data_IF_447127550123
#
_entry.id   IF_447127550123
#
_cell.length_a   1.000
_cell.length_b   1.000
_cell.length_c   1.000
_cell.angle_alpha   90.00
_cell.angle_beta   90.00
_cell.angle_gamma   90.00
#
_symmetry.space_group_name_H-M   'P 1'
#
loop_
_entity.id
_entity.type
_entity.pdbx_description
1 polymer ?
#
# COMPACT_ATOMS: atom_id res chain seq x y z
N UNK A 1 11.99 17.53 23.80
CA UNK A 1 12.02 16.14 23.67
C UNK A 1 13.68 15.85 23.96
N UNK A 2 14.21 15.30 24.84
CA UNK A 2 15.73 14.93 24.23
C UNK A 2 15.67 13.05 23.68
N UNK A 3 16.06 13.44 22.67
CA UNK A 3 15.91 12.15 21.49
C UNK A 3 16.62 10.89 21.62
N UNK A 4 17.41 11.15 22.76
CA UNK A 4 18.15 10.07 23.23
C UNK A 4 17.33 8.61 23.26
N UNK A 5 16.07 8.49 24.10
CA UNK A 5 15.32 7.26 23.96
C UNK A 5 14.54 7.10 22.51
N UNK A 6 14.34 7.50 21.63
CA UNK A 6 13.26 7.24 20.86
C UNK A 6 14.58 6.79 19.37
N UNK A 7 15.69 6.79 19.37
CA UNK A 7 16.90 6.12 18.44
C UNK A 7 16.41 4.76 18.54
N UNK A 8 16.85 3.84 19.70
CA UNK A 8 16.69 2.99 20.04
C UNK A 8 15.49 2.12 20.17
N UNK A 9 14.44 2.53 20.20
CA UNK A 9 13.13 2.17 20.16
C UNK A 9 12.84 2.43 18.02
N UNK A 10 13.12 3.31 17.71
CA UNK A 10 13.28 3.02 15.84
C UNK A 10 13.74 1.83 14.76
N UNK A 11 14.85 1.94 16.16
CA UNK A 11 15.92 0.71 15.47
C UNK A 11 14.91 -0.95 15.73
N UNK A 12 14.81 -1.01 16.91
CA UNK A 12 13.87 -2.25 17.37
C UNK A 12 12.60 -2.59 16.60
N UNK A 13 11.90 -1.54 16.29
CA UNK A 13 10.69 -1.17 15.44
C UNK A 13 11.51 -1.62 14.01
N UNK A 14 12.29 -1.34 13.37
CA UNK A 14 12.83 -1.46 12.29
C UNK A 14 13.44 -2.89 12.09
N UNK A 15 14.09 -3.67 13.03
CA UNK A 15 14.29 -4.89 12.79
C UNK A 15 13.39 -6.18 13.23
N UNK A 16 12.32 -5.30 13.76
CA UNK A 16 11.02 -6.49 13.95
C UNK A 16 10.16 -6.00 12.05
N UNK A 17 10.04 -4.79 11.79
CA UNK A 17 9.56 -4.99 10.58
C UNK A 17 10.28 -5.51 9.63
N UNK A 18 11.97 -5.54 9.37
CA UNK A 18 12.79 -6.10 8.51
C UNK A 18 12.27 -7.73 8.60
N UNK A 19 12.42 -8.16 10.12
CA UNK A 19 12.35 -9.63 10.02
C UNK A 19 10.95 -10.02 9.71
N UNK A 20 10.05 -9.70 10.03
CA UNK A 20 8.61 -9.66 9.21
C UNK A 20 8.61 -9.83 7.48
N UNK A 21 8.88 -8.78 6.92
CA UNK A 21 9.19 -8.69 5.59
C UNK A 21 10.15 -9.69 5.17
N UNK A 22 11.38 -9.92 5.63
CA UNK A 22 12.17 -11.47 5.53
C UNK A 22 11.29 -12.38 5.23
N UNK A 23 10.37 -13.00 6.28
CA UNK A 23 10.11 -14.28 6.50
C UNK A 23 8.82 -14.58 5.45
N UNK A 24 8.06 -13.10 5.41
CA UNK A 24 7.29 -13.24 4.35
C UNK A 24 7.14 -13.08 2.80
N UNK A 25 8.19 -12.32 2.27
CA UNK A 25 8.63 -12.44 1.22
C UNK A 25 10.19 -12.31 0.94
N UNK A 26 10.79 -13.10 1.82
CA UNK A 26 12.45 -13.19 1.80
C UNK A 26 12.90 -12.07 0.99
N UNK A 27 14.15 -11.85 0.55
CA UNK A 27 14.80 -11.05 -0.55
C UNK A 27 14.01 -10.43 -1.12
N UNK A 28 12.95 -10.12 -1.58
CA UNK A 28 12.09 -9.24 -2.62
C UNK A 28 11.75 -8.13 -1.73
N UNK A 29 11.51 -8.24 -1.09
CA UNK A 29 11.17 -6.57 -0.18
C UNK A 29 12.31 -6.12 0.40
N UNK A 30 12.95 -5.53 1.03
CA UNK A 30 14.11 -4.68 1.40
C UNK A 30 13.47 -3.73 2.13
N UNK A 31 13.14 -3.01 3.83
CA UNK A 31 13.12 -2.28 4.34
C UNK A 31 14.00 -1.52 4.38
N UNK A 32 14.43 -0.24 4.13
CA UNK A 32 15.54 0.91 4.55
C UNK A 32 14.83 1.94 5.36
N UNK A 33 15.83 2.08 6.50
CA UNK A 33 15.32 3.69 7.42
C UNK A 33 16.91 4.15 8.00
N UNK A 34 16.59 5.80 7.88
CA UNK A 34 18.00 6.61 8.39
C UNK A 34 16.61 7.11 9.03
N UNK A 35 17.77 8.14 9.96
CA UNK A 35 17.38 9.33 10.29
C UNK A 35 18.56 10.61 10.40
N UNK A 36 17.93 11.51 10.28
CA UNK A 36 19.01 13.12 10.45
C UNK A 36 18.35 13.79 12.05
N UNK A 37 18.94 14.05 13.17
CA UNK A 37 19.04 15.12 13.93
C UNK A 37 18.94 16.31 13.55
N UNK A 38 17.57 16.93 13.58
CA UNK A 38 17.20 18.63 13.79
C UNK A 38 16.76 19.08 14.91
N UNK A 39 16.85 20.30 14.75
CA UNK A 39 16.22 21.47 15.88
C UNK A 39 14.94 21.37 14.77
N UNK A 40 13.78 22.16 16.08
CA UNK A 40 12.16 22.39 15.39
C UNK A 40 12.69 22.97 14.11
N UNK A 41 13.31 24.25 14.62
CA UNK A 41 13.08 25.41 13.19
C UNK A 41 14.17 24.98 11.79
N UNK A 42 14.94 24.27 12.39
CA UNK A 42 15.36 23.47 11.22
C UNK A 42 14.40 22.71 10.14
N UNK A 43 13.38 21.69 11.21
CA UNK A 43 12.29 20.94 10.30
C UNK A 43 11.05 21.86 9.88
N UNK A 44 10.59 22.69 10.69
CA UNK A 44 10.08 23.80 9.64
C UNK A 44 9.93 24.41 9.04
N UNK A 45 11.67 24.95 8.39
CA UNK A 45 12.27 25.64 7.22
C UNK A 45 12.55 24.20 6.25
N UNK A 46 12.40 22.89 6.43
CA UNK A 46 12.56 21.35 5.88
C UNK A 46 13.75 22.11 5.13
N UNK A 47 15.01 22.04 5.72
CA UNK A 47 16.74 22.76 5.75
C UNK A 47 16.94 21.55 4.60
N UNK A 48 17.09 22.21 3.39
CA UNK A 48 17.54 21.22 2.15
C UNK A 48 18.59 20.32 2.45
N UNK A 49 20.11 20.81 3.33
CA UNK A 49 21.13 19.79 3.46
C UNK A 49 21.34 18.80 4.47
N UNK A 50 19.83 18.80 5.96
CA UNK A 50 19.39 17.58 6.13
C UNK A 50 18.98 16.63 5.04
N UNK A 51 17.86 17.11 4.33
CA UNK A 51 17.27 16.20 3.71
C UNK A 51 17.92 15.51 2.54
N UNK A 52 19.00 16.55 2.01
CA UNK A 52 20.21 15.81 1.20
C UNK A 52 21.23 14.34 1.79
N UNK A 53 21.54 15.05 2.83
CA UNK A 53 21.84 13.71 4.24
C UNK A 53 21.01 12.57 4.56
N UNK A 54 20.06 13.11 4.82
CA UNK A 54 19.30 12.23 4.55
C UNK A 54 19.17 10.94 3.92
N UNK A 55 18.76 11.87 2.46
CA UNK A 55 18.76 10.75 1.26
C UNK A 55 19.76 10.46 0.84
N UNK A 56 21.38 10.85 1.21
CA UNK A 56 22.16 10.40 0.47
C UNK A 56 22.60 8.80 1.69
N UNK A 57 22.13 8.82 3.18
CA UNK A 57 22.16 7.60 4.06
C UNK A 57 21.33 6.62 3.24
N UNK A 58 20.40 6.77 2.87
CA UNK A 58 19.42 6.11 2.43
C UNK A 58 19.66 5.16 1.25
N UNK A 59 20.32 6.01 0.61
CA UNK A 59 21.37 5.17 -0.22
C UNK A 59 22.29 4.06 -0.30
N UNK A 60 22.83 4.54 0.99
CA UNK A 60 24.21 3.88 1.48
C UNK A 60 23.14 2.52 1.76
N UNK A 61 22.08 2.91 2.72
CA UNK A 61 21.90 1.84 3.75
C UNK A 61 21.46 0.41 2.50
N UNK A 62 20.58 0.85 1.33
CA UNK A 62 20.17 0.58 0.18
C UNK A 62 21.02 -0.44 -0.10
N UNK A 63 22.19 0.06 -0.44
CA UNK A 63 23.46 -0.59 -1.29
C UNK A 63 24.05 -1.70 0.02
N UNK A 64 23.70 -1.72 0.88
CA UNK A 64 24.01 -2.39 2.37
C UNK A 64 22.58 -3.81 2.51
N UNK A 65 21.85 -3.94 1.77
CA UNK A 65 21.02 -4.96 2.07
C UNK A 65 21.06 -5.96 2.97
N UNK A 66 20.52 -6.30 3.46
CA UNK A 66 20.55 -7.50 4.66
C UNK A 66 21.68 -7.43 5.51
N UNK A 67 22.65 -6.77 5.55
CA UNK A 67 23.98 -6.77 6.18
C UNK A 67 23.45 -7.39 7.66
N UNK A 68 22.81 -6.69 8.57
CA UNK A 68 23.04 -7.31 9.66
C UNK A 68 22.04 -9.11 9.92
N UNK A 69 21.37 -9.22 8.80
CA UNK A 69 20.74 -10.33 8.75
C UNK A 69 21.45 -11.17 7.98
N UNK A 70 22.45 -11.69 7.39
CA UNK A 70 23.04 -12.47 6.55
C UNK A 70 23.78 -13.55 7.97
N UNK A 71 23.08 -14.84 8.27
CA UNK A 71 23.61 -16.19 8.94
C UNK A 71 22.60 -16.73 8.46
N UNK A 72 23.14 -18.27 9.21
CA UNK A 72 22.65 -19.49 8.84
C UNK A 72 21.24 -19.65 8.05
N UNK A 73 20.46 -19.01 9.05
CA UNK A 73 19.03 -19.28 8.79
C UNK A 73 18.66 -18.19 7.18
N UNK A 74 19.58 -16.77 6.90
CA UNK A 74 19.17 -16.06 5.62
C UNK A 74 18.75 -17.07 4.56
N UNK A 75 19.85 -18.25 4.15
CA UNK A 75 19.60 -18.86 3.04
C UNK A 75 18.48 -19.96 2.92
N UNK A 76 17.28 -19.55 2.74
CA UNK A 76 15.84 -20.62 2.87
C UNK A 76 16.48 -21.83 2.19
N UNK A 77 15.94 -22.99 2.68
CA UNK A 77 16.20 -24.21 2.33
C UNK A 77 15.11 -24.62 1.81
N UNK A 78 14.52 -25.17 0.69
CA UNK A 78 13.64 -25.79 0.31
C UNK A 78 13.49 -26.82 0.80
N UNK A 79 11.96 -26.61 1.49
CA UNK A 79 11.08 -27.98 2.12
C UNK A 79 11.28 -29.00 1.22
N UNK A 80 11.40 -30.22 1.83
CA UNK A 80 10.98 -31.58 0.77
C UNK A 80 9.41 -31.48 0.33
N UNK A 81 9.81 -31.87 -1.07
CA UNK A 81 8.24 -31.96 -1.81
C UNK A 81 7.75 -30.63 -1.80
N UNK A 82 8.33 -29.71 -2.00
CA UNK A 82 7.50 -28.40 -2.54
C UNK A 82 7.88 -27.96 -3.35
N UNK A 83 6.92 -27.45 -3.94
CA UNK A 83 6.84 -26.59 -5.06
C UNK A 83 6.81 -25.09 -4.99
N UNK A 84 7.66 -24.26 -6.09
CA UNK A 84 7.25 -23.15 -6.01
C UNK A 84 6.20 -22.61 -6.30
N UNK A 85 5.72 -21.36 -5.57
CA UNK A 85 4.19 -20.48 -5.91
C UNK A 85 3.88 -19.98 -7.33
N UNK A 86 3.40 -20.73 -8.20
CA UNK A 86 3.02 -20.03 -9.69
C UNK A 86 2.67 -18.36 -9.28
N UNK A 87 2.47 -17.74 -8.52
CA UNK A 87 1.61 -16.32 -8.64
C UNK A 87 3.08 -15.58 -8.58
N UNK A 88 4.31 -15.61 -7.53
CA UNK A 88 4.93 -14.87 -6.80
C UNK A 88 6.58 -15.30 -7.41
N UNK A 89 6.71 -17.13 -7.39
CA UNK A 89 8.09 -17.39 -8.03
C UNK A 89 9.14 -17.67 -7.00
N UNK A 90 8.63 -17.29 -5.61
CA UNK A 90 9.60 -17.15 -3.97
C UNK A 90 9.22 -17.92 -3.36
N UNK A 91 8.48 -18.03 -2.36
CA UNK A 91 7.58 -19.15 -2.10
C UNK A 91 7.32 -20.46 -2.16
N UNK A 92 7.20 -20.52 -0.87
CA UNK A 92 6.93 -22.68 -1.33
C UNK A 92 5.85 -22.90 -1.20
N UNK A 93 5.27 -24.29 -1.47
CA UNK A 93 3.83 -23.92 -1.71
C UNK A 93 3.72 -25.95 -1.09
N UNK A 94 2.97 -25.86 -0.60
CA UNK A 94 2.39 -27.50 -0.30
C UNK A 94 1.93 -28.34 -1.76
N UNK A 95 2.86 -29.78 -1.96
CA UNK A 95 2.54 -30.53 -3.59
C UNK A 95 1.01 -30.74 -3.91
N UNK A 96 0.12 -29.87 -3.41
CA UNK A 96 -1.05 -29.61 -4.37
C UNK A 96 -1.46 -28.46 -3.87
N UNK A 97 -0.60 -27.31 -3.86
CA UNK A 97 -0.84 -25.91 -4.02
C UNK A 97 -0.43 -25.43 -4.86
N UNK A 98 -1.39 -24.13 -5.86
CA UNK A 98 -0.44 -23.69 -6.50
C UNK A 98 0.30 -22.33 -5.98
N UNK A 99 -0.64 -21.77 -4.86
CA UNK A 99 -0.24 -20.29 -4.59
C UNK A 99 -0.15 -20.49 -3.25
N UNK A 100 1.02 -19.66 -2.82
CA UNK A 100 1.41 -19.71 -1.20
C UNK A 100 0.69 -18.47 -0.34
N UNK A 101 0.55 -18.64 0.70
CA UNK A 101 -0.69 -17.97 1.80
C UNK A 101 -0.39 -16.04 1.78
N UNK A 102 0.79 -15.75 1.28
CA UNK A 102 1.22 -14.58 1.67
C UNK A 102 0.14 -14.20 -0.27
N UNK A 103 -0.07 -14.76 -1.29
CA UNK A 103 -0.38 -14.26 -2.30
C UNK A 103 -1.82 -14.84 -2.25
N UNK A 104 -2.59 -15.65 -1.58
CA UNK A 104 -3.60 -15.96 -1.63
C UNK A 104 -4.03 -14.41 -0.78
N UNK A 105 -3.45 -14.08 0.78
CA UNK A 105 -4.03 -12.81 1.65
C UNK A 105 -3.96 -11.71 0.29
N UNK A 106 -2.83 -11.35 -0.77
CA UNK A 106 -2.99 -10.78 -1.72
C UNK A 106 -4.23 -10.24 -2.30
N UNK A 107 -4.44 -11.87 -2.55
CA UNK A 107 -5.74 -11.72 -3.96
C UNK A 107 -6.89 -11.32 -3.08
N UNK A 108 -7.16 -11.99 -2.07
CA UNK A 108 -8.37 -11.59 -1.27
C UNK A 108 -8.53 -10.27 -0.45
N UNK A 109 -7.01 -9.73 -0.17
CA UNK A 109 -6.96 -8.17 0.03
C UNK A 109 -7.46 -7.42 -1.48
N UNK A 110 -6.65 -8.00 -2.38
CA UNK A 110 -7.21 -7.01 -3.83
C UNK A 110 -8.77 -7.12 -4.08
N UNK A 111 -9.40 -8.42 -4.36
CA UNK A 111 -10.99 -8.56 -4.51
C UNK A 111 -12.23 -8.01 -3.15
N UNK A 112 -11.30 -7.34 -2.05
CA UNK A 112 -11.76 -7.17 -1.18
C UNK A 112 -11.73 -5.39 -1.23
N UNK A 113 -10.67 -4.75 -1.87
CA UNK A 113 -10.57 -3.43 -2.47
C UNK A 113 -11.40 -3.10 -3.99
N UNK A 114 -11.56 -3.89 -4.24
CA UNK A 114 -12.49 -3.92 -6.05
C UNK A 114 -13.79 -4.02 -5.08
N UNK A 115 -14.52 -5.18 -4.49
CA UNK A 115 -15.79 -5.15 -4.28
C UNK A 115 -16.36 -3.58 -3.60
N UNK A 116 -15.85 -3.63 -2.53
CA UNK A 116 -16.03 -2.66 -1.60
C UNK A 116 -15.48 -0.73 -1.86
N UNK A 117 -16.33 0.11 -1.96
CA UNK A 117 -16.18 1.38 -2.71
C UNK A 117 -15.60 2.41 -1.26
N UNK A 118 -15.89 1.64 -0.29
CA UNK A 118 -15.88 2.56 1.26
C UNK A 118 -15.15 1.79 2.03
N UNK A 119 -14.20 2.19 2.75
CA UNK A 119 -13.82 0.86 3.51
C UNK A 119 -13.64 1.68 5.05
N UNK A 120 -13.51 0.96 5.97
CA UNK A 120 -12.01 1.28 7.15
C UNK A 120 -10.73 0.46 7.12
N UNK A 121 -10.10 0.90 7.46
CA UNK A 121 -8.86 -0.03 8.17
C UNK A 121 -8.20 0.38 9.34
N UNK A 122 -8.37 -0.41 9.61
CA UNK A 122 -8.19 -0.75 11.86
C UNK A 122 -7.01 -1.34 11.64
N UNK A 123 -6.31 -0.37 12.78
CA UNK A 123 -4.90 -1.51 13.04
C UNK A 123 -4.65 -2.07 14.41
N UNK A 124 -4.19 -3.16 14.50
CA UNK A 124 -4.27 -3.57 16.35
C UNK A 124 -2.81 -3.94 16.61
N UNK A 125 -2.08 -3.25 17.70
CA UNK A 125 -0.66 -3.81 17.98
C UNK A 125 -0.73 -4.55 19.14
N UNK A 126 -1.87 -4.84 19.50
CA UNK A 126 -1.81 -5.95 20.71
C UNK A 126 -1.53 -7.02 21.10
N UNK A 127 -1.19 -7.39 19.84
CA UNK A 127 -0.50 -8.82 19.91
C UNK A 127 -1.62 -10.01 19.95
N UNK A 128 -2.18 -9.74 20.41
CA UNK A 128 -3.50 -10.77 20.50
C UNK A 128 -4.61 -10.78 19.36
N UNK A 129 -5.04 -11.95 19.07
CA UNK A 129 -5.67 -12.33 18.10
C UNK A 129 -6.85 -11.90 18.21
N UNK A 130 -8.17 -10.74 17.83
CA UNK A 130 -8.81 -10.37 17.65
C UNK A 130 -10.03 -11.38 16.32
N UNK A 131 -10.89 -11.60 17.62
CA UNK A 131 -11.97 -12.27 16.47
C UNK A 131 -12.44 -11.53 14.67
N UNK A 132 -12.35 -11.65 14.30
CA UNK A 132 -12.10 -11.72 12.43
C UNK A 132 -13.33 -11.23 12.37
N UNK A 133 -13.83 -9.51 12.13
CA UNK A 133 -15.39 -9.20 11.64
C UNK A 133 -15.69 -9.68 10.85
N UNK A 134 -16.94 -9.98 10.88
CA UNK A 134 -17.97 -10.35 9.75
C UNK A 134 -17.56 -9.49 8.36
N UNK A 135 -17.42 -9.98 7.36
CA UNK A 135 -16.76 -9.34 6.11
C UNK A 135 -15.97 -8.36 6.04
N UNK A 136 -14.77 -8.82 7.03
CA UNK A 136 -13.35 -8.43 6.70
C UNK A 136 -12.67 -9.09 6.28
N UNK A 137 -11.74 -8.50 5.90
CA UNK A 137 -10.30 -9.35 5.35
C UNK A 137 -9.12 -8.82 6.71
N UNK A 138 -8.73 -9.86 7.12
CA UNK A 138 -7.21 -9.71 8.31
C UNK A 138 -6.18 -10.01 7.84
N UNK A 139 -5.40 -9.00 7.53
CA UNK A 139 -3.63 -9.25 7.40
C UNK A 139 -2.87 -8.93 8.89
N UNK A 140 -2.83 -10.27 8.94
CA UNK A 140 -1.63 -10.75 9.89
C UNK A 140 -0.14 -10.55 10.01
N UNK A 141 0.14 -9.42 10.37
CA UNK A 141 1.94 -9.22 10.12
C UNK A 141 2.60 -9.43 11.23
N UNK A 142 2.41 -10.13 12.22
CA UNK A 142 2.90 -11.01 13.25
C UNK A 142 2.91 -9.80 14.25
N UNK A 143 3.54 -8.78 14.42
CA UNK A 143 2.89 -7.52 15.28
C UNK A 143 1.82 -6.90 15.05
N UNK A 144 1.36 -6.77 14.24
CA UNK A 144 0.13 -6.06 14.26
C UNK A 144 -0.97 -7.09 12.97
N UNK A 145 -2.38 -6.32 13.51
CA UNK A 145 -3.08 -6.98 12.54
C UNK A 145 -3.52 -5.97 12.04
N UNK A 146 -3.52 -5.94 10.72
CA UNK A 146 -5.05 -4.88 9.69
C UNK A 146 -6.05 -5.24 9.20
N UNK A 147 -7.11 -5.06 9.50
CA UNK A 147 -8.06 -5.52 9.39
C UNK A 147 -8.97 -4.57 8.75
N UNK A 148 -9.38 -4.99 7.14
CA UNK A 148 -10.19 -4.19 6.44
C UNK A 148 -11.56 -4.49 6.41
N UNK A 149 -12.85 -3.52 6.84
CA UNK A 149 -14.27 -4.02 6.90
C UNK A 149 -14.86 -2.90 5.63
N UNK A 150 -15.91 -3.07 5.51
CA UNK A 150 -17.01 -2.43 4.89
C UNK A 150 -17.39 -1.47 5.41
N UNK A 151 -17.31 0.14 4.92
CA UNK A 151 -17.82 0.78 5.64
C UNK A 151 -19.72 1.05 5.69
N UNK A 152 -20.56 0.43 4.97
CA UNK A 152 -21.71 -0.22 5.62
C UNK A 152 -22.06 -1.34 6.57
N UNK A 153 -20.63 -1.85 6.83
CA UNK A 153 -21.02 -3.07 8.06
C UNK A 153 -20.51 -2.54 9.35
N UNK A 154 -20.44 -1.83 9.22
CA UNK A 154 -19.47 -0.47 10.43
C UNK A 154 -20.77 0.72 10.89
N UNK A 155 -21.98 0.19 11.29
CA UNK A 155 -22.97 1.21 11.64
C UNK A 155 -23.00 2.62 12.07
N UNK A 156 -21.48 2.82 13.24
CA UNK A 156 -20.96 3.97 13.55
C UNK A 156 -19.66 3.96 13.99
N UNK A 157 -18.85 4.72 13.79
CA UNK A 157 -17.37 4.93 14.63
C UNK A 157 -17.13 4.29 15.29
N UNK A 158 -18.51 4.64 16.57
CA UNK A 158 -18.33 3.93 18.25
C UNK A 158 -17.97 2.46 18.27
N UNK A 159 -18.72 1.94 17.48
CA UNK A 159 -18.73 0.35 17.44
C UNK A 159 -17.28 0.38 16.99
N UNK A 160 -16.79 0.97 16.24
CA UNK A 160 -14.99 0.63 15.72
C UNK A 160 -14.16 0.74 17.34
N UNK A 161 -14.62 2.10 17.82
CA UNK A 161 -13.74 2.19 18.83
C UNK A 161 -14.13 0.88 19.72
N UNK A 162 -15.23 0.59 20.17
CA UNK A 162 -15.77 -0.57 21.12
C UNK A 162 -14.66 -1.37 20.73
N UNK A 163 -14.32 -1.84 19.69
CA UNK A 163 -13.85 -3.10 19.62
C UNK A 163 -12.26 -2.70 20.18
N UNK A 164 -11.29 -1.75 20.50
CA UNK A 164 -10.28 -1.80 20.87
C UNK A 164 -9.56 -1.23 19.65
N UNK A 165 -9.47 -1.46 18.44
CA UNK A 165 -8.47 -0.95 17.63
C UNK A 165 -7.49 0.49 17.90
N UNK A 166 -6.09 0.12 18.34
CA UNK A 166 -5.23 1.48 18.32
C UNK A 166 -5.14 2.28 17.56
N UNK A 167 -5.49 1.89 16.00
CA UNK A 167 -5.54 2.97 15.14
C UNK A 167 -6.83 2.58 13.94
N UNK A 168 -7.49 4.13 13.26
CA UNK A 168 -8.43 3.77 12.02
C UNK A 168 -8.15 5.02 10.85
N UNK A 169 -8.17 4.08 10.12
CA UNK A 169 -8.38 5.22 8.39
C UNK A 169 -9.57 4.91 7.94
N UNK A 170 -10.01 6.28 7.44
CA UNK A 170 -11.04 5.93 6.02
C UNK A 170 -10.69 5.98 4.74
N UNK A 171 -11.03 4.66 4.26
CA UNK A 171 -10.65 4.87 2.93
C UNK A 171 -11.27 5.38 1.83
N UNK A 172 -11.28 5.88 1.19
CA UNK A 172 -12.27 6.77 -0.02
C UNK A 172 -13.75 7.80 0.56
N UNK A 173 -13.55 7.83 1.75
CA UNK A 173 -15.01 8.72 2.40
C UNK A 173 -13.96 9.36 3.69
N UNK A 174 -14.31 10.64 3.62
CA UNK A 174 -13.78 11.71 4.83
C UNK A 174 -14.95 11.57 6.47
N UNK A 175 -14.71 10.16 6.91
CA UNK A 175 -15.69 9.91 8.24
C UNK A 175 -14.45 10.10 9.27
N UNK A 176 -13.21 10.01 9.24
CA UNK A 176 -12.31 10.22 10.03
C UNK A 176 -11.64 11.57 9.82
N UNK A 177 -10.21 11.70 10.91
CA UNK A 177 -9.62 12.48 10.72
C UNK A 177 -8.37 12.59 9.31
N UNK A 178 -8.18 11.05 9.18
CA UNK A 178 -7.39 10.05 8.61
C UNK A 178 -7.61 9.60 7.50
N UNK A 179 -7.74 10.33 6.36
CA UNK A 179 -8.79 9.57 4.89
C UNK A 179 -7.20 9.30 4.00
N UNK A 180 -7.38 7.90 3.71
CA UNK A 180 -6.69 7.52 2.06
C UNK A 180 -7.88 7.60 1.15
N UNK A 181 -7.12 8.23 0.20
CA UNK A 181 -7.50 7.82 -1.28
C UNK A 181 -6.94 6.81 -1.78
N UNK A 182 -7.75 5.80 -2.40
CA UNK A 182 -7.17 4.61 -2.96
C UNK A 182 -7.91 4.46 -4.35
N UNK A 183 -7.29 4.32 -5.26
CA UNK A 183 -7.43 4.02 -7.08
C UNK A 183 -7.90 2.31 -6.77
N UNK A 184 -9.42 2.31 -6.35
CA UNK A 184 -9.66 1.31 -6.17
C UNK A 184 -11.19 0.63 -7.54
N UNK A 185 -10.82 1.19 -8.60
CA UNK A 185 -11.99 1.16 -9.46
C UNK A 185 -11.27 0.00 -10.63
N UNK A 186 -12.26 -0.94 -10.56
CA UNK A 186 -11.97 -2.38 -12.05
C UNK A 186 -13.24 -2.29 -12.43
N UNK A 187 -13.11 -2.68 -14.13
CA UNK A 187 -14.02 -3.14 -14.44
C UNK A 187 -15.00 -4.11 -14.06
N UNK A 188 -16.43 -3.93 -13.79
CA UNK A 188 -16.89 -5.39 -12.82
C UNK A 188 -18.60 -5.82 -13.73
N UNK A 189 -18.97 -7.01 -13.89
CA UNK A 189 -19.82 -7.56 -14.31
C UNK A 189 -20.67 -8.54 -12.84
N UNK A 190 -21.67 -8.04 -12.45
CA UNK A 190 -22.64 -9.05 -11.21
C UNK A 190 -21.48 -9.08 -10.14
N UNK A 191 -20.55 -7.85 -9.96
CA UNK A 191 -19.27 -8.19 -8.13
C UNK A 191 -18.87 -9.10 -8.87
N UNK A 192 -18.22 -9.48 -10.44
CA UNK A 192 -16.85 -10.04 -10.50
C UNK A 192 -16.29 -9.10 -11.26
N UNK A 193 -14.83 -9.12 -10.98
CA UNK A 193 -13.46 -8.44 -12.26
C UNK A 193 -14.10 -9.20 -13.19
N UNK A 194 -13.69 -7.92 -14.52
CA UNK A 194 -14.05 -8.33 -15.88
C UNK A 194 -12.35 -9.15 -16.38
N UNK A 195 -12.17 -10.04 -17.31
CA UNK A 195 -10.97 -10.14 -17.61
C UNK A 195 -10.72 -9.25 -18.67
N UNK A 196 -9.46 -9.23 -18.87
CA UNK A 196 -9.02 -8.71 -20.43
C UNK A 196 -10.14 -8.78 -21.41
N UNK A 197 -10.39 -10.35 -21.88
CA UNK A 197 -10.82 -11.01 -22.83
C UNK A 197 -12.54 -10.13 -22.98
N UNK A 198 -13.02 -10.52 -21.83
CA UNK A 198 -14.31 -9.68 -21.68
C UNK A 198 -14.44 -8.41 -21.80
N UNK A 199 -13.08 -7.47 -21.69
CA UNK A 199 -13.29 -5.58 -21.61
C UNK A 199 -13.05 -5.88 -22.93
N UNK A 200 -11.95 -6.57 -23.84
CA UNK A 200 -11.95 -6.42 -24.98
C UNK A 200 -12.78 -7.32 -25.84
N UNK A 201 -13.88 -7.41 -25.82
CA UNK A 201 -14.90 -8.25 -26.46
C UNK A 201 -16.57 -7.58 -26.13
N UNK A 202 -16.72 -6.15 -25.44
CA UNK A 202 -17.95 -5.88 -25.01
C UNK A 202 -17.84 -4.90 -25.88
N UNK A 203 -16.84 -4.31 -26.52
CA UNK A 203 -16.57 -2.91 -27.26
C UNK A 203 -17.04 -2.81 -28.75
N UNK A 204 -16.82 -4.59 -29.07
CA UNK A 204 -17.31 -4.91 -30.45
C UNK A 204 -18.58 -4.97 -30.87
N UNK A 205 -18.98 -4.26 -31.36
CA UNK A 205 -20.85 -5.03 -31.85
C UNK A 205 -20.06 -6.02 -33.20
N UNK A 206 -21.53 -6.84 -33.00
CA UNK A 206 -21.45 -7.80 -33.57
C UNK A 206 -20.81 -8.12 -35.07
N UNK A 207 -20.53 -6.63 -35.41
CA UNK A 207 -20.97 -6.52 -36.82
C UNK A 207 -19.74 -5.78 -37.60
N UNK A 208 -18.36 -5.75 -36.33
CA UNK A 208 -17.13 -4.65 -36.79
C UNK A 208 -16.13 -6.35 -36.55
N UNK A 209 -15.95 -6.60 -37.77
CA UNK A 209 -14.45 -7.38 -38.49
C UNK A 209 -13.02 -6.52 -37.73
N UNK A 210 -12.62 -7.25 -36.58
CA UNK A 210 -11.11 -6.93 -36.13
C UNK A 210 -10.88 -7.60 -34.92
N UNK A 211 -9.37 -8.01 -34.73
CA UNK A 211 -8.69 -8.53 -33.77
C UNK A 211 -9.23 -7.73 -32.05
N UNK A 212 -10.11 -8.64 -31.30
CA UNK A 212 -10.08 -8.04 -29.96
C UNK A 212 -8.88 -7.61 -29.21
N UNK A 213 -8.80 -6.39 -29.38
CA UNK A 213 -7.18 -5.69 -28.46
C UNK A 213 -7.77 -4.48 -27.40
N UNK A 214 -6.77 -4.80 -26.76
CA UNK A 214 -6.80 -3.77 -25.31
C UNK A 214 -5.95 -2.40 -25.54
N UNK A 215 -6.45 -1.16 -25.53
CA UNK A 215 -5.34 0.06 -25.36
C UNK A 215 -5.20 -0.01 -23.77
N UNK A 216 -3.72 0.20 -23.97
CA UNK A 216 -3.20 0.71 -22.04
C UNK A 216 -2.60 1.77 -22.39
N UNK A 217 -3.14 2.54 -21.29
CA UNK A 217 -2.84 3.97 -21.20
C UNK A 217 -2.18 4.07 -19.79
N UNK A 218 -0.95 4.43 -19.93
CA UNK A 218 0.47 4.46 -19.07
C UNK A 218 0.70 5.70 -18.87
N UNK A 219 0.16 6.66 -17.53
CA UNK A 219 0.99 8.06 -17.29
C UNK A 219 1.55 8.24 -16.45
N UNK A 220 2.96 9.02 -15.88
CA UNK A 220 3.29 9.53 -15.02
C UNK A 220 3.57 10.97 -14.87
N UNK A 221 4.08 11.20 -14.09
CA UNK A 221 4.33 12.61 -13.47
C UNK A 221 5.68 13.06 -13.81
N UNK A 222 6.03 13.84 -14.95
CA UNK A 222 7.26 14.24 -15.49
C UNK A 222 7.89 15.23 -14.29
N UNK A 223 9.50 15.30 -14.03
CA UNK A 223 9.78 15.68 -12.82
C UNK A 223 9.17 16.17 -11.45
N UNK A 224 8.11 15.09 -11.17
CA UNK A 224 7.91 15.24 -9.91
C UNK A 224 9.28 15.28 -8.80
N UNK A 225 10.46 14.67 -8.83
CA UNK A 225 11.43 15.01 -7.94
C UNK A 225 11.72 16.64 -7.62
N UNK A 226 11.14 17.28 -9.25
CA UNK A 226 12.00 18.46 -9.12
C UNK A 226 10.53 19.73 -8.34
N UNK A 227 9.59 19.29 -8.51
CA UNK A 227 7.94 19.84 -8.21
C UNK A 227 8.63 19.63 -6.66
N UNK A 228 8.94 18.90 -6.21
CA UNK A 228 8.90 18.99 -4.51
C UNK A 228 10.41 19.29 -4.01
N UNK A 229 11.28 20.09 -5.09
CA UNK A 229 12.46 20.20 -4.67
C UNK A 229 12.94 21.49 -4.94
N UNK A 230 11.73 22.13 -6.19
CA UNK A 230 12.26 23.31 -6.56
C UNK A 230 10.78 24.30 -6.32
N UNK A 231 9.73 23.49 -6.70
CA UNK A 231 7.99 24.28 -6.74
C UNK A 231 7.85 24.81 -5.77
N UNK A 232 8.45 24.46 -4.34
CA UNK A 232 8.20 25.58 -3.52
C UNK A 232 9.25 26.42 -2.56
N UNK A 233 10.18 26.79 -3.44
CA UNK A 233 11.30 27.58 -3.54
C UNK A 233 11.57 28.33 -2.72
N UNK A 234 10.83 29.43 -2.25
CA UNK A 234 11.15 30.63 -1.80
C UNK A 234 10.81 30.57 -0.45
N UNK A 235 9.74 29.66 -0.18
CA UNK A 235 8.75 29.78 1.24
C UNK A 235 8.65 27.96 1.50
N UNK A 236 9.62 27.24 1.50
CA UNK A 236 9.51 25.64 2.34
C UNK A 236 9.08 25.69 3.28
N UNK A 237 8.65 24.49 3.42
CA UNK A 237 8.33 24.38 4.98
C UNK A 237 7.92 22.98 5.04
N UNK A 238 7.37 21.98 5.76
CA UNK A 238 7.58 20.70 5.87
C UNK A 238 5.74 20.52 6.04
N UNK A 239 4.78 21.81 6.21
CA UNK A 239 3.77 21.33 6.10
C UNK A 239 3.17 21.83 4.31
N UNK A 240 4.31 22.33 4.02
CA UNK A 240 3.77 23.06 2.61
C UNK A 240 4.26 21.18 1.76
N UNK A 241 5.45 20.71 2.05
CA UNK A 241 5.61 19.42 1.17
C UNK A 241 4.47 18.22 1.73
N UNK A 242 4.17 18.22 3.12
CA UNK A 242 3.45 17.41 3.31
C UNK A 242 1.43 17.83 2.86
N UNK A 243 1.17 19.10 2.40
CA UNK A 243 0.04 19.15 1.71
C UNK A 243 0.22 19.23 0.01
N UNK A 244 1.52 19.01 -0.60
CA UNK A 244 1.86 19.33 -1.86
C UNK A 244 1.86 17.60 -2.03
N UNK A 245 2.22 16.46 -1.21
CA UNK A 245 1.89 15.01 -1.23
C UNK A 245 0.55 15.13 -0.80
N UNK A 246 -0.19 14.87 -0.35
CA UNK A 246 -1.68 14.80 0.06
C UNK A 246 -2.44 15.13 -1.33
N UNK A 247 -1.92 16.42 -1.37
CA UNK A 247 -3.32 16.93 -2.95
C UNK A 247 -3.04 15.87 -4.22
N UNK A 248 -1.30 15.49 -4.19
CA UNK A 248 -1.28 13.93 -4.89
C UNK A 248 -1.76 13.16 -5.19
N UNK A 249 -1.61 13.10 -3.96
CA UNK A 249 -2.51 11.69 -3.40
C UNK A 249 -3.66 11.46 -3.75
N UNK A 250 -4.87 12.68 -3.29
CA UNK A 250 -6.08 13.12 -3.66
C UNK A 250 -6.04 12.71 -4.78
N UNK A 251 -5.45 13.15 -5.70
CA UNK A 251 -5.36 13.17 -7.70
C UNK A 251 -5.81 12.62 -7.85
N UNK A 252 -4.46 11.30 -7.72
CA UNK A 252 -4.34 10.19 -8.07
C UNK A 252 -5.24 9.22 -7.66
N UNK A 253 -5.82 9.31 -6.58
CA UNK A 253 -6.45 8.53 -5.55
C UNK A 253 -8.19 8.74 -5.76
N UNK A 254 -8.82 9.88 -6.23
CA UNK A 254 -9.57 10.20 -6.13
C UNK A 254 -10.33 10.86 -7.47
N UNK A 255 -10.15 12.28 -7.80
CA UNK A 255 -9.62 12.93 -8.74
C UNK A 255 -9.73 12.13 -10.40
N UNK A 256 -8.71 11.11 -10.77
CA UNK A 256 -8.78 10.74 -11.83
C UNK A 256 -9.43 9.64 -12.15
N UNK A 257 -9.55 8.74 -11.25
CA UNK A 257 -10.93 7.73 -11.34
C UNK A 257 -12.48 8.30 -11.64
N UNK A 258 -13.21 9.79 -10.34
CA UNK A 258 -14.17 10.51 -11.37
C UNK A 258 -13.75 11.00 -12.88
N UNK A 259 -12.63 11.42 -13.33
CA UNK A 259 -12.54 11.91 -14.87
C UNK A 259 -12.62 10.83 -15.72
N UNK A 260 -12.15 9.33 -15.28
CA UNK A 260 -12.19 8.29 -16.09
C UNK A 260 -13.48 7.55 -16.27
N UNK A 261 -14.57 7.58 -14.77
CA UNK A 261 -15.62 7.07 -15.22
C UNK A 261 -16.92 8.49 -15.80
N UNK A 262 -16.25 9.79 -15.89
CA UNK A 262 -17.53 10.48 -16.66
C UNK A 262 -16.84 10.32 -18.04
N UNK A 263 -15.37 10.39 -18.10
CA UNK A 263 -15.90 9.67 -19.87
C UNK A 263 -16.40 8.40 -20.01
N UNK A 264 -15.73 7.67 -19.53
CA UNK A 264 -16.78 6.63 -19.66
C UNK A 264 -18.26 5.98 -19.78
N UNK A 265 -18.80 7.16 -18.78
CA UNK A 265 -20.16 7.26 -18.99
C UNK A 265 -20.97 7.65 -20.61
N UNK A 266 -19.76 9.08 -21.02
CA UNK A 266 -20.07 9.49 -22.30
C UNK A 266 -19.97 8.60 -23.24
N UNK A 267 -19.08 8.01 -23.51
CA UNK A 267 -18.95 7.23 -24.10
C UNK A 267 -19.62 6.01 -24.51
N UNK A 268 -20.39 5.69 -23.34
CA UNK A 268 -21.31 4.61 -23.64
C UNK A 268 -22.66 5.31 -23.50
N UNK A 269 -22.51 6.75 -23.58
CA UNK A 269 -24.00 7.14 -24.05
C UNK A 269 -24.38 7.49 -25.30
N UNK A 270 -23.61 7.44 -26.12
CA UNK A 270 -23.69 7.91 -27.78
C UNK A 270 -23.55 6.62 -28.73
#
# INVERSE_FOLDING_TARGET
>A
PKCDGYKGRIEKVSDVIQASLLEMFHTDINYVYSFVECDADELEQFKIDKAISLKAMLEEEKLRKFHNRIDDKFFYQSPDNASICVMCGSNFVKKDGDRCKVCDSITELSDFFVKHEKMFLLYDFSGEYKEILHNSVCIDMHYMQMHLIDSKDVSSYKQVIKHGYDYIESINHSCLGNTRWIANLAPQKNRNILSFEDISGKLLSKEEYGDLKLGILKMDVDNLGAIFAFGLSKTRSLSKYLTLSRLMETFFGYHLIHICEKVSKELISN
#
